data_IF_936642400954
#
_entry.id   IF_936642400954
#
_cell.length_a   1.000
_cell.length_b   1.000
_cell.length_c   1.000
_cell.angle_alpha   90.00
_cell.angle_beta   90.00
_cell.angle_gamma   90.00
#
_symmetry.space_group_name_H-M   'P 1'
#
loop_
_entity.id
_entity.type
_entity.pdbx_description
1 polymer ?
#
# COMPACT_ATOMS: atom_id res chain seq x y z
N UNK A 1 -9.61 8.58 -34.06
CA UNK A 1 -9.27 7.45 -33.66
C UNK A 1 -9.98 6.72 -32.82
N UNK A 2 -10.92 4.94 -33.12
CA UNK A 2 -11.37 4.45 -32.42
C UNK A 2 -10.24 3.57 -31.23
N UNK A 3 -10.37 3.88 -29.73
CA UNK A 3 -9.27 3.67 -29.18
C UNK A 3 -10.28 1.69 -28.70
N UNK A 4 -9.73 1.16 -28.46
CA UNK A 4 -9.62 0.03 -28.10
C UNK A 4 -10.15 -0.50 -26.52
N UNK A 5 -10.74 0.27 -25.81
CA UNK A 5 -11.10 0.66 -24.49
C UNK A 5 -11.31 -1.02 -23.81
N UNK A 6 -11.55 -2.14 -24.11
CA UNK A 6 -11.64 -3.35 -23.69
C UNK A 6 -10.16 -3.29 -23.34
N UNK A 7 -9.52 -3.36 -24.33
CA UNK A 7 -7.72 -3.94 -24.43
C UNK A 7 -7.08 -2.89 -23.86
N UNK A 8 -7.72 -1.90 -23.47
CA UNK A 8 -6.47 -0.93 -23.01
C UNK A 8 -6.95 -0.86 -21.51
N UNK A 9 -7.99 -1.57 -21.29
CA UNK A 9 -8.26 -1.81 -19.66
C UNK A 9 -8.13 -3.25 -19.24
N UNK A 10 -7.69 -3.71 -20.12
CA UNK A 10 -7.16 -5.26 -19.19
C UNK A 10 -5.36 -5.14 -19.86
N UNK A 11 -4.37 -4.66 -20.35
CA UNK A 11 -3.00 -4.14 -20.24
C UNK A 11 -3.04 -3.69 -19.02
N UNK A 12 -4.31 -2.16 -18.62
CA UNK A 12 -4.06 -1.45 -17.63
C UNK A 12 -3.57 -2.89 -15.90
N UNK A 13 -5.03 -3.90 -16.12
CA UNK A 13 -4.97 -5.04 -15.32
C UNK A 13 -3.81 -5.89 -14.98
N UNK A 14 -3.25 -5.74 -16.28
CA UNK A 14 -2.20 -6.70 -16.71
C UNK A 14 -0.44 -5.95 -15.98
N UNK A 15 -0.55 -4.79 -16.48
CA UNK A 15 0.65 -3.79 -15.92
C UNK A 15 0.32 -4.05 -14.19
N UNK A 16 -0.50 -4.17 -13.78
CA UNK A 16 -0.84 -3.54 -12.27
C UNK A 16 -0.89 -5.64 -11.39
N UNK A 17 -0.78 -6.37 -12.04
CA UNK A 17 -0.78 -7.74 -12.02
C UNK A 17 1.26 -8.01 -11.89
N UNK A 18 1.83 -7.30 -12.92
CA UNK A 18 3.10 -7.47 -12.78
C UNK A 18 3.76 -6.33 -11.87
N UNK A 19 3.22 -5.38 -11.64
CA UNK A 19 3.39 -4.94 -10.37
C UNK A 19 3.11 -5.53 -9.11
N UNK A 20 2.15 -6.25 -9.09
CA UNK A 20 1.92 -7.22 -7.52
C UNK A 20 3.09 -8.18 -7.90
N UNK A 21 3.15 -8.91 -8.69
CA UNK A 21 4.61 -9.63 -8.73
C UNK A 21 5.89 -9.29 -8.20
N UNK A 22 6.25 -7.92 -8.88
CA UNK A 22 7.72 -7.43 -8.70
C UNK A 22 7.68 -7.23 -6.75
N UNK A 23 6.39 -6.85 -5.99
CA UNK A 23 5.88 -6.67 -4.91
C UNK A 23 6.29 -7.55 -4.39
N UNK A 24 5.75 -8.69 -4.23
CA UNK A 24 6.06 -10.09 -3.89
C UNK A 24 7.32 -10.57 -3.93
N UNK A 25 7.96 -10.40 -4.95
CA UNK A 25 9.19 -10.52 -4.89
C UNK A 25 10.41 -9.41 -4.01
N UNK A 26 9.98 -8.30 -3.42
CA UNK A 26 10.53 -7.32 -2.75
C UNK A 26 10.24 -7.43 -1.23
N UNK A 27 9.10 -8.97 -1.10
CA UNK A 27 9.88 -8.65 0.02
C UNK A 27 10.59 -9.84 0.92
N UNK A 28 11.22 -9.26 1.83
CA UNK A 28 12.63 -9.48 2.45
C UNK A 28 13.02 -9.20 4.19
N UNK A 29 13.96 -9.52 4.75
CA UNK A 29 14.03 -9.08 5.98
C UNK A 29 13.62 -7.83 6.23
N UNK A 30 13.88 -6.64 5.52
CA UNK A 30 13.28 -5.28 5.67
C UNK A 30 12.11 -5.01 5.99
N UNK A 31 11.13 -5.82 5.48
CA UNK A 31 9.72 -6.29 5.48
C UNK A 31 9.44 -6.63 7.17
N UNK A 32 9.99 -7.76 7.39
CA UNK A 32 9.78 -8.02 8.79
C UNK A 32 10.00 -7.56 9.72
N UNK A 33 11.28 -6.26 9.70
CA UNK A 33 11.86 -5.66 10.86
C UNK A 33 10.69 -4.81 10.67
N UNK A 34 10.20 -3.66 9.65
CA UNK A 34 8.75 -2.85 9.44
C UNK A 34 8.16 -3.04 10.08
N UNK A 35 7.60 -4.73 10.09
CA UNK A 35 6.34 -4.97 10.56
C UNK A 35 6.42 -5.22 12.29
N UNK A 36 7.40 -5.97 12.97
CA UNK A 36 8.02 -5.92 14.08
C UNK A 36 8.39 -4.60 15.16
N UNK A 37 9.22 -3.35 14.56
CA UNK A 37 8.91 -2.17 14.27
C UNK A 37 7.69 -1.66 15.14
N UNK A 38 6.35 -1.93 13.91
CA UNK A 38 5.13 -1.51 14.42
C UNK A 38 3.89 -1.94 15.39
N UNK A 39 4.41 -3.42 15.29
CA UNK A 39 3.59 -4.53 16.66
C UNK A 39 4.36 -4.08 18.03
N UNK A 40 5.43 -3.56 17.71
CA UNK A 40 6.30 -3.35 19.46
C UNK A 40 6.19 -1.65 19.49
N UNK A 41 5.51 -1.00 18.64
CA UNK A 41 5.26 0.38 19.33
C UNK A 41 3.86 0.42 20.40
N UNK A 42 4.16 1.00 21.38
CA UNK A 42 3.77 1.69 22.74
C UNK A 42 2.60 3.08 22.21
N UNK A 43 3.12 3.54 21.48
CA UNK A 43 1.92 4.60 20.79
C UNK A 43 1.51 4.55 19.71
N UNK A 44 1.69 5.37 18.90
CA UNK A 44 0.36 5.25 17.28
C UNK A 44 1.45 5.52 16.48
N UNK A 45 1.07 4.28 15.00
CA UNK A 45 1.88 4.70 13.62
C UNK A 45 1.13 5.69 12.80
N UNK A 46 1.94 6.93 12.55
CA UNK A 46 1.96 7.87 11.97
C UNK A 46 2.24 7.55 10.59
N UNK A 47 1.36 7.86 9.62
CA UNK A 47 1.22 7.40 8.35
C UNK A 47 1.09 9.21 7.59
N UNK A 48 2.41 9.03 6.61
CA UNK A 48 2.16 10.75 6.29
C UNK A 48 2.15 11.04 4.28
N UNK A 49 2.08 11.58 3.62
CA UNK A 49 2.35 11.56 1.93
C UNK A 49 1.98 12.45 1.38
N UNK A 50 1.97 12.59 0.11
CA UNK A 50 1.31 13.66 -0.59
C UNK A 50 0.57 12.79 -1.89
N UNK A 51 -0.27 13.88 -2.52
CA UNK A 51 -0.87 13.31 -4.02
C UNK A 51 -1.63 11.64 -3.95
N UNK A 52 -1.52 11.30 -4.40
CA UNK A 52 -1.70 9.85 -4.67
C UNK A 52 -1.73 8.82 -3.89
N UNK A 53 0.09 8.99 -3.38
CA UNK A 53 0.01 8.60 -1.98
C UNK A 53 -0.15 8.70 -0.58
N UNK A 54 -0.90 9.99 -0.82
CA UNK A 54 -1.24 10.65 0.48
C UNK A 54 -2.73 9.31 0.73
N UNK A 55 -3.26 9.82 -0.52
CA UNK A 55 -4.59 8.71 -0.55
C UNK A 55 -4.81 7.18 -0.01
N UNK A 56 -3.86 6.51 -0.59
CA UNK A 56 -2.94 5.25 -0.11
C UNK A 56 -2.94 5.55 1.40
N UNK A 57 -1.98 6.57 1.87
CA UNK A 57 -1.76 6.33 3.34
C UNK A 57 -2.88 6.37 4.33
N UNK A 58 -3.77 7.36 4.07
CA UNK A 58 -4.90 7.39 4.91
C UNK A 58 -5.85 5.91 4.63
N UNK A 59 -5.79 5.13 3.71
CA UNK A 59 -6.47 3.91 3.51
C UNK A 59 -5.83 3.04 4.31
N UNK A 60 -4.40 3.02 4.36
CA UNK A 60 -3.08 2.11 5.53
C UNK A 60 -3.40 2.65 7.00
N UNK A 61 -3.72 4.20 7.01
CA UNK A 61 -3.69 4.29 8.48
C UNK A 61 -5.19 3.87 9.01
N UNK A 62 -6.06 4.31 8.46
CA UNK A 62 -7.67 3.50 8.56
C UNK A 62 -7.73 2.22 9.09
N UNK A 63 -6.82 1.39 7.80
CA UNK A 63 -6.93 -0.35 8.15
C UNK A 63 -6.47 -0.75 9.25
N UNK A 64 -5.02 -0.50 9.56
CA UNK A 64 -3.77 -0.86 10.87
C UNK A 64 -5.05 0.07 12.09
N UNK A 65 -5.74 1.18 12.17
CA UNK A 65 -6.51 1.83 13.40
C UNK A 65 -8.12 -0.01 13.63
N UNK A 66 -8.49 -0.22 12.53
CA UNK A 66 -9.54 -0.82 12.61
C UNK A 66 -8.95 -2.41 12.71
N UNK A 67 -7.79 -2.74 12.58
CA UNK A 67 -7.19 -4.42 13.16
C UNK A 67 -7.04 -4.18 13.97
N UNK A 68 -6.49 -3.12 15.12
CA UNK A 68 -6.13 -3.11 16.22
C UNK A 68 -4.41 -2.49 16.55
N UNK A 69 -3.93 -1.61 15.31
CA UNK A 69 -3.05 -1.04 15.29
C UNK A 69 -3.10 0.08 15.67
N UNK A 70 -3.21 1.34 16.83
CA UNK A 70 -3.44 2.87 16.63
C UNK A 70 -2.51 3.52 15.47
N UNK A 71 -3.34 3.91 14.62
CA UNK A 71 -2.38 4.81 13.49
C UNK A 71 -3.72 5.58 12.66
N UNK A 72 -2.90 7.30 12.57
CA UNK A 72 -3.33 8.07 11.58
C UNK A 72 -2.71 8.60 10.59
N UNK A 73 -2.86 9.39 10.17
CA UNK A 73 -2.50 9.95 8.49
C UNK A 73 -2.26 11.74 9.01
N UNK A 74 -1.11 12.47 8.22
CA UNK A 74 -0.79 13.28 8.52
C UNK A 74 -0.68 13.94 6.99
#
# INVERSE_FOLDING_TARGET
MDVPIIDLAKQTIEEEIRALNRLKDSIDESFEKAVKLILETQGKVVVTGMGKSGLIGKKIAATLSSTGTPAFFL
#
